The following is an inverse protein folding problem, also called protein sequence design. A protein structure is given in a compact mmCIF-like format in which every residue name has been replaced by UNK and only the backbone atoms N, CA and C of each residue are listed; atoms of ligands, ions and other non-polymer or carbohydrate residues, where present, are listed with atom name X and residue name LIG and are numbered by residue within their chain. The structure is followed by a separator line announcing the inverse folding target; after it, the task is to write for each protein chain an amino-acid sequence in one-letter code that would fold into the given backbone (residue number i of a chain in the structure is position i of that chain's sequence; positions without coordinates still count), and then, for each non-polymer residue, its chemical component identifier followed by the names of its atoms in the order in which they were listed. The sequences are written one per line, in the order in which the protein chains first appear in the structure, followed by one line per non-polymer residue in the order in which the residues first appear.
data_IF_693525824673
#
_entry.id   IF_693525824673
#
_cell.length_a   1.000
_cell.length_b   1.000
_cell.length_c   1.000
_cell.angle_alpha   90.00
_cell.angle_beta   90.00
_cell.angle_gamma   90.00
#
_symmetry.space_group_name_H-M   'P 1'
#
loop_
_entity.id
_entity.type
_entity.pdbx_description
1 polymer ?
#
# COMPACT_ATOMS: atom_id res chain seq x y z
N UNK A 1 -6.73 -26.51 -30.02
CA UNK A 1 -7.63 -26.75 -29.01
C UNK A 1 -6.83 -26.76 -27.85
N UNK A 2 -5.92 -27.38 -27.70
CA UNK A 2 -4.56 -27.34 -26.42
C UNK A 2 -4.48 -25.98 -26.08
N UNK A 3 -4.04 -24.87 -27.14
CA UNK A 3 -3.50 -23.99 -27.08
C UNK A 3 -4.01 -22.76 -25.87
N UNK A 4 -5.95 -23.06 -27.04
CA UNK A 4 -7.12 -21.96 -26.54
C UNK A 4 -7.24 -22.69 -24.67
N UNK A 5 -7.05 -23.90 -24.61
CA UNK A 5 -7.37 -24.53 -23.20
C UNK A 5 -6.43 -23.98 -22.08
N UNK A 6 -5.46 -23.92 -22.55
CA UNK A 6 -3.82 -23.40 -21.60
C UNK A 6 -4.14 -22.41 -21.35
N UNK A 7 -4.57 -20.94 -22.44
CA UNK A 7 -4.69 -19.86 -22.31
C UNK A 7 -5.96 -19.79 -21.45
N UNK A 8 -6.60 -20.39 -21.47
CA UNK A 8 -7.87 -20.36 -20.51
C UNK A 8 -7.83 -20.96 -19.20
N UNK A 9 -7.30 -22.18 -19.03
CA UNK A 9 -7.08 -22.02 -17.46
C UNK A 9 -5.93 -20.89 -16.88
N UNK A 10 -4.77 -20.19 -17.65
CA UNK A 10 -3.89 -19.59 -17.41
C UNK A 10 -4.74 -17.81 -16.81
N UNK A 11 -5.64 -17.62 -17.61
CA UNK A 11 -6.45 -16.33 -17.36
C UNK A 11 -7.35 -17.03 -16.01
N UNK A 12 -7.97 -18.42 -15.82
CA UNK A 12 -8.73 -18.61 -14.46
C UNK A 12 -7.32 -18.01 -13.61
N UNK A 13 -7.27 -18.96 -13.51
CA UNK A 13 -5.92 -18.72 -12.41
C UNK A 13 -5.51 -17.42 -11.98
N UNK A 14 -4.75 -16.39 -13.09
CA UNK A 14 -4.79 -15.08 -13.03
C UNK A 14 -6.34 -14.27 -12.53
N UNK A 15 -7.11 -14.28 -12.88
CA UNK A 15 -8.25 -13.61 -12.24
C UNK A 15 -8.35 -14.15 -10.87
N UNK A 16 -7.63 -15.54 -10.60
CA UNK A 16 -8.52 -16.19 -8.84
C UNK A 16 -7.22 -14.95 -8.38
N UNK A 17 -5.69 -15.07 -8.71
CA UNK A 17 -4.95 -14.08 -8.44
C UNK A 17 -5.16 -12.85 -7.68
N UNK A 18 -5.73 -11.91 -8.37
CA UNK A 18 -5.67 -10.31 -9.16
C UNK A 18 -7.33 -10.23 -7.68
N UNK A 19 -7.73 -11.54 -7.61
CA UNK A 19 -9.30 -11.44 -6.89
C UNK A 19 -8.60 -11.75 -5.46
N UNK A 20 -7.46 -12.09 -5.16
CA UNK A 20 -6.60 -12.64 -3.56
C UNK A 20 -5.69 -11.00 -3.71
N UNK A 21 -5.67 -10.10 -4.57
CA UNK A 21 -4.71 -9.53 -3.95
C UNK A 21 -5.89 -8.40 -4.11
N UNK A 22 -7.08 -8.36 -4.37
CA UNK A 22 -7.91 -7.52 -4.33
C UNK A 22 -8.65 -7.25 -2.53
N UNK A 23 -9.03 -8.32 -2.37
CA UNK A 23 -9.28 -8.88 -0.97
C UNK A 23 -8.14 -8.38 -0.43
N UNK A 24 -7.01 -9.02 -0.04
CA UNK A 24 -5.51 -8.35 0.57
C UNK A 24 -5.64 -6.80 0.52
N UNK A 25 -5.86 -6.12 -0.61
CA UNK A 25 -6.17 -4.98 -0.28
C UNK A 25 -6.99 -4.10 0.21
N UNK A 26 -8.28 -4.91 0.04
CA UNK A 26 -9.16 -3.97 0.90
C UNK A 26 -9.10 -4.50 2.22
N UNK A 27 -8.96 -5.52 3.11
CA UNK A 27 -7.90 -5.77 4.49
C UNK A 27 -6.91 -4.81 4.97
N UNK A 28 -6.05 -4.51 3.95
CA UNK A 28 -5.10 -3.32 4.06
C UNK A 28 -5.99 -2.17 4.45
N UNK A 29 -6.86 -1.79 3.54
CA UNK A 29 -7.39 -0.44 3.77
C UNK A 29 -8.04 0.23 4.79
N UNK A 30 -8.72 -1.23 4.98
CA UNK A 30 -9.56 -1.02 6.19
C UNK A 30 -8.59 -1.19 7.80
N UNK A 31 -7.86 -1.65 7.59
CA UNK A 31 -6.89 -1.60 8.50
C UNK A 31 -5.94 -0.17 8.48
N UNK A 32 -5.67 0.24 7.38
CA UNK A 32 -4.87 1.62 7.72
C UNK A 32 -6.22 2.70 8.03
N UNK A 33 -7.19 2.33 7.48
CA UNK A 33 -8.24 3.45 7.86
C UNK A 33 -9.00 3.02 9.74
N UNK A 34 -8.96 2.30 10.34
CA UNK A 34 -8.86 2.02 11.59
C UNK A 34 -8.11 1.87 12.82
N UNK A 35 -6.60 3.04 11.89
CA UNK A 35 -5.71 2.93 13.01
C UNK A 35 -4.69 1.90 13.25
N UNK A 36 -5.17 0.53 12.89
CA UNK A 36 -4.75 -0.68 13.17
C UNK A 36 -3.27 -0.74 13.39
N UNK A 37 -2.45 -1.43 14.55
CA UNK A 37 -1.24 -1.36 15.22
C UNK A 37 -0.41 -2.28 13.69
N UNK A 38 0.69 -1.65 14.09
CA UNK A 38 2.01 -1.68 12.47
C UNK A 38 2.34 -3.42 12.67
N UNK A 39 1.83 -3.91 13.59
CA UNK A 39 2.35 -5.63 14.08
C UNK A 39 1.21 -5.89 13.11
N UNK A 40 -0.04 -5.88 12.60
CA UNK A 40 -1.20 -6.26 11.81
C UNK A 40 -0.97 -5.81 10.22
N UNK A 41 -0.30 -4.61 10.07
CA UNK A 41 0.06 -3.89 8.48
C UNK A 41 0.71 -4.92 8.11
N UNK A 42 2.34 -5.35 8.20
CA UNK A 42 3.25 -5.86 7.76
C UNK A 42 2.84 -7.00 7.50
N UNK A 43 2.49 -7.81 8.14
CA UNK A 43 2.32 -8.82 7.04
C UNK A 43 1.53 -9.33 6.19
N UNK A 44 0.28 -7.86 5.85
CA UNK A 44 -0.80 -7.89 4.35
C UNK A 44 0.33 -7.43 3.94
N UNK A 45 1.32 -6.30 3.72
CA UNK A 45 2.37 -6.34 3.34
C UNK A 45 3.07 -7.42 2.07
N UNK A 46 3.93 -8.35 3.01
CA UNK A 46 4.35 -9.42 2.81
C UNK A 46 3.55 -10.17 2.01
N UNK A 47 2.04 -10.82 2.28
CA UNK A 47 1.12 -11.43 1.58
C UNK A 47 0.84 -10.56 0.27
N UNK A 48 0.65 -9.05 0.39
CA UNK A 48 0.66 -8.59 -0.71
C UNK A 48 1.62 -8.99 -1.92
N UNK A 49 2.92 -8.50 -2.14
CA UNK A 49 3.99 -8.54 -2.37
C UNK A 49 4.41 -10.01 -3.12
N UNK A 50 4.24 -10.96 -2.34
CA UNK A 50 3.98 -12.69 -2.80
C UNK A 50 2.83 -13.17 -3.72
N UNK A 51 1.66 -12.15 -3.42
CA UNK A 51 0.58 -12.16 -5.05
C UNK A 51 0.98 -11.69 -5.86
N UNK A 52 2.02 -9.96 -5.98
CA UNK A 52 2.25 -9.67 -6.52
C UNK A 52 3.59 -10.43 -7.68
N UNK A 53 3.96 -10.56 -7.25
CA UNK A 53 5.16 -11.78 -7.90
C UNK A 53 4.94 -13.00 -8.43
N UNK A 54 3.46 -13.53 -7.82
CA UNK A 54 3.07 -14.35 -8.54
C UNK A 54 2.13 -14.25 -9.84
N UNK A 55 1.32 -12.97 -10.31
CA UNK A 55 0.92 -12.07 -11.04
C UNK A 55 1.41 -11.65 -11.83
N UNK A 56 2.67 -11.30 -11.30
CA UNK A 56 4.04 -10.86 -12.79
C UNK A 56 4.14 -12.32 -13.39
N UNK A 57 4.99 -12.83 -12.16
CA UNK A 57 5.37 -14.40 -13.22
C UNK A 57 3.97 -14.86 -14.30
N UNK A 58 2.67 -15.22 -13.94
CA UNK A 58 1.90 -15.28 -14.75
C UNK A 58 1.37 -14.56 -16.11
N UNK A 59 1.17 -13.11 -15.27
CA UNK A 59 1.25 -11.81 -16.89
C UNK A 59 2.11 -12.06 -17.38
N UNK A 60 3.57 -12.21 -17.45
CA UNK A 60 4.09 -12.55 -18.58
C UNK A 60 4.66 -13.95 -19.08
N UNK A 61 4.19 -15.29 -18.83
CA UNK A 61 3.48 -16.36 -19.13
C UNK A 61 2.49 -16.10 -20.22
N UNK A 62 1.28 -15.14 -20.01
CA UNK A 62 0.32 -14.94 -20.93
C UNK A 62 0.76 -14.31 -21.96
N UNK A 63 1.61 -13.29 -21.88
CA UNK A 63 1.94 -12.11 -22.67
C UNK A 63 2.80 -13.25 -23.48
N UNK A 64 4.00 -13.87 -23.70
CA UNK A 64 4.85 -14.51 -24.11
C UNK A 64 4.11 -15.61 -25.44
N UNK A 65 2.49 -16.27 -24.60
CA UNK A 65 2.43 -16.64 -25.04
C UNK A 65 1.20 -15.83 -26.14
N UNK A 66 0.61 -14.79 -26.25
CA UNK A 66 0.25 -13.87 -27.12
C UNK A 66 1.06 -13.49 -27.71
N UNK A 67 2.42 -13.09 -27.52
CA UNK A 67 3.38 -12.62 -28.43
C UNK A 67 3.42 -13.01 -29.95
N UNK A 68 3.11 -14.46 -30.00
CA UNK A 68 3.03 -15.33 -31.36
C UNK A 68 2.00 -14.82 -31.92
N UNK A 69 2.13 -14.11 -33.19
CA UNK A 69 1.00 -14.12 -34.39
C UNK A 69 0.55 -14.85 -34.36
N UNK A 70 0.62 -16.45 -34.42
CA UNK A 70 -0.24 -17.41 -34.26
C UNK A 70 -1.51 -17.45 -33.50
N UNK A 71 -1.24 -16.99 -32.66
CA UNK A 71 -1.87 -17.02 -31.04
C UNK A 71 -3.14 -15.99 -30.65
N UNK A 72 -2.89 -15.22 -31.65
CA UNK A 72 -3.80 -13.66 -31.93
C UNK A 72 -5.20 -14.14 -31.87
N UNK A 73 -5.68 -14.94 -32.81
CA UNK A 73 -6.70 -15.26 -32.69
C UNK A 73 -7.25 -16.08 -31.55
N UNK A 74 -6.73 -16.35 -30.50
CA UNK A 74 -7.17 -16.53 -29.29
C UNK A 74 -8.19 -15.81 -28.86
N UNK A 75 -7.30 -14.53 -28.51
CA UNK A 75 -8.42 -13.31 -28.13
C UNK A 75 -9.77 -13.24 -28.78
N UNK A 76 -10.11 -13.73 -29.70
CA UNK A 76 -11.15 -13.64 -30.38
C UNK A 76 -12.60 -14.71 -30.11
N UNK A 77 -11.56 -15.42 -28.96
CA UNK A 77 -12.51 -16.46 -28.32
C UNK A 77 -13.23 -15.61 -27.32
N UNK A 78 -14.68 -15.75 -27.36
CA UNK A 78 -15.80 -15.04 -26.46
C UNK A 78 -15.44 -15.25 -25.26
N UNK A 79 -14.83 -16.81 -24.41
CA UNK A 79 -14.50 -16.95 -23.14
C UNK A 79 -13.68 -16.09 -22.73
N UNK A 80 -12.25 -16.13 -23.95
CA UNK A 80 -11.25 -15.46 -23.24
C UNK A 80 -11.91 -14.12 -22.95
N UNK A 81 -12.25 -13.31 -23.92
CA UNK A 81 -12.29 -11.99 -23.59
C UNK A 81 -13.65 -11.89 -22.88
N UNK A 82 -14.24 -12.79 -22.25
CA UNK A 82 -15.09 -12.24 -21.24
C UNK A 82 -14.12 -12.70 -19.77
N UNK A 83 -13.06 -13.57 -19.55
CA UNK A 83 -12.50 -13.45 -19.03
C UNK A 83 -11.48 -12.27 -18.36
N UNK A 84 -10.73 -11.87 -19.81
CA UNK A 84 -10.11 -10.69 -19.91
C UNK A 84 -10.85 -9.56 -19.51
N UNK A 85 -12.19 -9.24 -19.69
CA UNK A 85 -12.84 -8.09 -19.05
C UNK A 85 -13.10 -8.10 -17.34
N UNK A 86 -13.58 -9.59 -16.74
CA UNK A 86 -13.53 -9.17 -15.39
C UNK A 86 -11.99 -9.26 -14.94
N UNK A 87 -10.64 -9.62 -15.44
CA UNK A 87 -9.56 -9.60 -14.83
C UNK A 87 -9.45 -7.86 -14.97
N UNK A 88 -9.66 -7.27 -16.20
CA UNK A 88 -9.50 -5.61 -16.33
C UNK A 88 -10.53 -4.83 -15.04
N UNK A 89 -11.86 -5.39 -15.05
CA UNK A 89 -12.99 -4.94 -14.28
C UNK A 89 -12.34 -5.30 -12.69
N UNK A 90 -11.29 -6.22 -12.00
CA UNK A 90 -10.73 -6.38 -11.00
C UNK A 90 -9.48 -5.61 -10.60
N UNK A 91 -8.69 -5.26 -11.80
CA UNK A 91 -7.61 -4.53 -11.89
C UNK A 91 -7.98 -3.19 -11.60
N UNK A 92 -8.81 -2.42 -12.04
CA UNK A 92 -9.16 -1.20 -12.08
C UNK A 92 -9.76 -0.89 -10.68
N UNK A 93 -10.42 -1.96 -9.65
CA UNK A 93 -10.51 -1.61 -8.65
C UNK A 93 -9.54 -1.78 -7.25
N UNK A 94 -8.19 -2.63 -7.96
CA UNK A 94 -7.04 -2.86 -7.15
C UNK A 94 -6.45 -1.54 -7.03
N UNK A 95 -6.09 -0.39 -8.56
CA UNK A 95 -5.79 0.29 -8.37
C UNK A 95 -6.49 1.81 -7.86
N UNK A 96 -7.72 1.97 -8.14
CA UNK A 96 -8.58 2.50 -6.73
C UNK A 96 -8.09 2.63 -5.21
N UNK A 97 -8.15 1.44 -4.77
CA UNK A 97 -7.60 0.82 -3.55
C UNK A 97 -6.47 1.23 -2.96
N UNK A 98 -5.52 1.22 -4.10
CA UNK A 98 -4.15 1.34 -3.98
C UNK A 98 -3.78 3.11 -4.33
N UNK A 99 -4.69 4.12 -4.55
CA UNK A 99 -5.14 5.10 -4.83
C UNK A 99 -5.33 5.33 -3.49
N UNK A 100 -5.80 5.37 -2.96
CA UNK A 100 -6.46 5.69 -1.44
C UNK A 100 -5.47 5.48 -0.74
N UNK A 101 -5.27 4.02 -0.53
CA UNK A 101 -3.91 4.19 0.43
C UNK A 101 -2.86 4.41 0.27
N UNK A 102 -2.30 5.43 -0.98
CA UNK A 102 -1.12 5.92 -1.30
C UNK A 102 -1.54 7.62 -0.53
N UNK A 103 -3.01 7.87 -0.46
CA UNK A 103 -3.25 9.40 -0.18
C UNK A 103 -3.55 9.13 1.15
N UNK A 104 -3.72 7.94 2.44
CA UNK A 104 -3.49 7.60 3.58
C UNK A 104 -2.05 7.90 4.11
N UNK A 105 -1.38 6.99 3.43
CA UNK A 105 0.09 7.17 3.49
C UNK A 105 1.06 8.70 3.85
N UNK A 106 0.18 8.95 2.54
CA UNK A 106 0.83 10.43 2.52
C UNK A 106 0.68 10.80 3.42
N UNK A 107 -0.77 11.37 4.06
CA UNK A 107 -1.13 11.88 5.39
C UNK A 107 -0.96 11.25 6.92
N UNK A 108 -0.48 10.35 6.81
CA UNK A 108 0.02 9.65 7.50
C UNK A 108 1.35 10.45 7.98
N UNK A 109 2.41 10.03 7.39
CA UNK A 109 3.70 10.47 6.92
C UNK A 109 3.83 12.21 7.53
N UNK A 110 2.52 13.40 7.15
CA UNK A 110 2.20 14.84 6.96
C UNK A 110 1.91 14.55 8.30
N UNK A 111 1.37 14.38 9.23
CA UNK A 111 1.40 14.36 10.67
C UNK A 111 2.32 13.61 11.66
N UNK A 112 3.10 12.49 11.24
CA UNK A 112 4.05 12.33 11.77
C UNK A 112 5.40 13.96 11.84
N UNK A 113 4.98 14.12 10.20
CA UNK A 113 6.63 15.07 10.30
C UNK A 113 6.17 16.71 11.43
N UNK A 114 4.50 17.02 11.54
CA UNK A 114 3.89 17.76 11.63
C UNK A 114 4.54 17.71 13.83
N UNK A 115 4.26 16.02 13.98
CA UNK A 115 4.16 15.99 15.28
C UNK A 115 6.14 16.30 15.90
N UNK A 116 7.00 15.67 14.89
CA UNK A 116 8.16 15.30 15.12
C UNK A 116 8.88 17.15 15.23
N UNK A 117 8.10 17.77 14.55
CA UNK A 117 8.74 19.65 14.20
C UNK A 117 8.20 20.04 15.88
N UNK A 118 6.86 19.55 16.04
CA UNK A 118 6.35 20.10 17.08
C UNK A 118 7.29 19.85 18.39
N UNK A 119 7.45 18.65 18.27
CA UNK A 119 8.64 17.76 19.62
C UNK A 119 9.82 19.03 19.61
N UNK A 120 10.37 18.97 18.03
CA UNK A 120 11.49 19.75 17.90
C UNK A 120 11.41 21.07 18.52
N UNK A 121 10.13 22.04 18.20
CA UNK A 121 9.86 23.11 18.91
C UNK A 121 9.82 23.07 20.19
N UNK A 122 8.88 22.26 20.91
CA UNK A 122 8.70 22.07 22.28
C UNK A 122 10.11 22.05 22.89
N UNK A 123 11.44 20.95 22.41
CA UNK A 123 12.76 20.72 23.37
C UNK A 123 13.23 22.25 22.91
N UNK A 124 13.81 22.98 22.16
CA UNK A 124 13.92 24.35 22.13
C UNK A 124 13.14 25.62 23.08
N UNK A 125 12.08 25.63 23.11
CA UNK A 125 11.05 26.37 24.35
C UNK A 125 11.64 25.81 25.65
N UNK A 126 11.95 24.50 25.88
CA UNK A 126 11.70 24.35 27.07
C UNK A 126 13.64 24.08 27.43
N UNK A 127 14.66 24.25 26.44
CA UNK A 127 16.23 24.28 26.33
C UNK A 127 16.05 26.18 26.94
N UNK A 128 15.53 26.75 26.14
CA UNK A 128 15.27 28.08 26.29
C UNK A 128 15.08 28.11 28.05
N UNK A 129 14.19 27.35 28.71
CA UNK A 129 14.28 27.94 30.09
C UNK A 129 15.57 27.00 30.78
N UNK A 130 16.18 26.50 30.61
CA UNK A 130 17.42 26.50 30.74
C UNK A 130 18.93 26.45 30.82
N UNK A 131 18.36 27.97 30.39
CA UNK A 131 19.96 28.73 30.19
C UNK A 131 19.63 30.64 30.95
N UNK A 132 19.49 30.21 32.13
CA UNK A 132 19.66 31.99 32.92
C UNK A 132 18.59 32.66 33.09
N UNK A 133 17.41 32.42 34.10
CA UNK A 133 17.28 32.92 34.84
C UNK A 133 16.85 32.74 36.46
N UNK A 134 17.99 33.49 37.07
CA UNK A 134 17.89 33.22 38.29
C UNK A 134 16.26 33.27 39.19
N UNK A 135 15.86 32.32 39.34
CA UNK A 135 14.53 32.14 40.05
C UNK A 135 14.65 33.33 40.73
N UNK A 136 13.14 34.09 40.42
CA UNK A 136 13.16 35.32 41.53
C UNK A 136 12.99 34.95 43.03
N UNK A 137 12.56 33.85 43.60
CA UNK A 137 13.26 33.38 45.04
C UNK A 137 14.60 33.24 45.27
N UNK A 138 15.89 33.17 44.38
CA UNK A 138 17.34 33.82 44.50
C UNK A 138 17.54 34.99 44.77
N UNK A 139 16.33 35.98 44.73
CA UNK A 139 16.70 37.60 45.24
C UNK A 139 16.18 37.67 46.08
N UNK A 140 15.32 37.27 46.73
CA UNK A 140 15.30 37.49 48.52
C UNK A 140 16.05 36.83 49.26
N UNK A 141 16.88 35.99 48.88
CA UNK A 141 17.94 35.61 49.88
C UNK A 141 19.23 36.72 50.01
N UNK A 142 19.56 37.02 49.47
CA UNK A 142 20.71 38.59 49.47
C UNK A 142 20.18 39.88 50.27
N UNK A 143 18.67 39.65 50.72
CA UNK A 143 18.30 41.20 51.83
C UNK A 143 18.45 40.73 53.16
N UNK A 144 19.59 39.45 53.55
CA UNK A 144 18.99 39.08 55.51
C UNK A 144 20.72 38.57 55.07
N UNK A 145 21.11 39.57 55.27
CA UNK A 145 22.60 40.20 56.29
C UNK A 145 22.88 41.33 55.82
#
# INVERSE_FOLDING_TARGET
MKRLESLIESLIAQKKLYSQLLICSEKLNASVSSGSDSDRFVPMIVERDAIMEKLNAGDEKIGVLLSSPENRDLLKNERVDKLRKEIIAVVEKIENITGELIEAARQAKGKVINELDSLKDGKKTVSGYGKAVRPVYAKFIDFKH
#
